data_IF_015856149912
#
_entry.id   IF_015856149912
#
_cell.length_a   1.000
_cell.length_b   1.000
_cell.length_c   1.000
_cell.angle_alpha   90.00
_cell.angle_beta   90.00
_cell.angle_gamma   90.00
#
_symmetry.space_group_name_H-M   'P 1'
#
loop_
_entity.id
_entity.type
_entity.pdbx_description
1 polymer ?
#
# COMPACT_ATOMS: atom_id res chain seq x y z
N UNK A 1 -39.55 11.68 -14.06
CA UNK A 1 -38.46 12.77 -14.20
C UNK A 1 -37.65 11.51 -14.33
N UNK A 2 -36.47 11.92 -14.79
CA UNK A 2 -35.60 10.84 -15.68
C UNK A 2 -34.50 10.81 -14.66
N UNK A 3 -33.43 9.28 -15.10
CA UNK A 3 -32.40 9.00 -13.97
C UNK A 3 -31.55 10.18 -14.17
N UNK A 4 -31.64 10.85 -15.46
CA UNK A 4 -30.41 11.93 -15.42
C UNK A 4 -30.24 12.74 -14.65
N UNK A 5 -31.97 13.59 -14.35
CA UNK A 5 -32.33 14.48 -13.59
C UNK A 5 -31.97 14.51 -11.73
N UNK A 6 -32.29 13.36 -11.79
CA UNK A 6 -31.66 12.76 -10.12
C UNK A 6 -30.06 12.30 -9.55
N UNK A 7 -30.12 12.36 -10.75
CA UNK A 7 -27.99 11.97 -10.76
C UNK A 7 -27.50 13.40 -10.89
N UNK A 8 -27.67 14.53 -11.46
CA UNK A 8 -27.39 15.98 -11.47
C UNK A 8 -28.00 16.89 -10.10
N UNK A 9 -28.82 16.10 -9.48
CA UNK A 9 -29.42 16.62 -7.99
C UNK A 9 -28.52 16.60 -7.00
N UNK A 10 -28.04 14.69 -7.07
CA UNK A 10 -26.95 14.18 -6.21
C UNK A 10 -25.74 14.75 -6.15
N UNK A 11 -25.55 14.83 -7.05
CA UNK A 11 -23.91 15.86 -7.58
C UNK A 11 -23.59 17.25 -6.91
N UNK A 12 -24.80 17.60 -7.28
CA UNK A 12 -25.30 19.16 -6.81
C UNK A 12 -25.11 19.17 -5.23
N UNK A 13 -25.97 18.59 -4.54
CA UNK A 13 -25.76 18.00 -3.07
C UNK A 13 -24.41 17.68 -2.73
N UNK A 14 -23.79 16.54 -3.08
CA UNK A 14 -22.46 16.52 -2.78
C UNK A 14 -21.45 17.61 -2.61
N UNK A 15 -21.40 18.38 -3.70
CA UNK A 15 -20.37 19.47 -3.67
C UNK A 15 -20.88 20.85 -3.27
N UNK A 16 -22.25 21.27 -2.54
CA UNK A 16 -22.47 22.13 -1.70
C UNK A 16 -22.78 21.72 -0.58
N UNK A 17 -22.44 20.14 -0.03
CA UNK A 17 -22.32 19.64 0.82
C UNK A 17 -20.74 20.21 1.83
N UNK A 18 -20.10 19.57 0.26
CA UNK A 18 -18.20 19.76 1.04
C UNK A 18 -18.10 21.16 0.91
N UNK A 19 -18.42 22.13 0.04
CA UNK A 19 -18.66 23.50 0.27
C UNK A 19 -18.77 24.13 1.56
N UNK A 20 -19.85 23.68 2.31
CA UNK A 20 -20.16 24.36 3.41
C UNK A 20 -19.50 23.87 4.61
N UNK A 21 -18.37 22.57 4.23
CA UNK A 21 -17.41 22.12 5.01
C UNK A 21 -16.24 22.85 4.95
N UNK A 22 -15.83 23.70 3.72
CA UNK A 22 -15.31 24.38 3.81
C UNK A 22 -14.05 23.52 2.83
N UNK A 23 -14.53 22.96 1.81
CA UNK A 23 -13.76 21.81 1.19
C UNK A 23 -12.73 21.08 1.97
N UNK A 24 -12.79 20.95 2.91
CA UNK A 24 -12.33 20.06 4.02
C UNK A 24 -11.63 18.33 2.93
N UNK A 25 -10.27 18.40 3.01
CA UNK A 25 -10.06 17.24 2.43
C UNK A 25 -10.05 15.87 2.84
N UNK A 26 -10.63 16.07 4.35
CA UNK A 26 -11.03 14.64 4.64
C UNK A 26 -12.53 14.41 4.92
N UNK A 27 -13.31 15.63 3.97
CA UNK A 27 -14.81 15.33 4.01
C UNK A 27 -15.50 13.91 3.50
N UNK A 28 -15.89 13.07 4.17
CA UNK A 28 -16.69 12.00 4.01
C UNK A 28 -18.04 12.55 3.13
N UNK A 29 -18.22 11.78 2.33
CA UNK A 29 -19.35 11.49 1.77
C UNK A 29 -20.60 10.31 1.48
N UNK A 30 -21.51 10.26 1.48
CA UNK A 30 -22.21 9.27 1.91
C UNK A 30 -22.08 8.22 -0.03
N UNK A 31 -20.47 7.68 0.04
CA UNK A 31 -20.75 7.01 -1.52
C UNK A 31 -20.37 5.70 -1.19
N UNK A 32 -20.68 4.33 -2.21
CA UNK A 32 -20.51 3.58 -2.46
C UNK A 32 -20.21 2.76 -3.23
N UNK A 33 -19.27 2.24 -3.45
CA UNK A 33 -19.10 1.75 -5.53
C UNK A 33 -19.93 0.13 -5.56
N UNK A 34 -20.27 -0.40 -6.86
CA UNK A 34 -20.70 -1.48 -6.88
C UNK A 34 -21.01 -2.88 -5.41
N UNK A 35 -19.94 -2.90 -5.06
CA UNK A 35 -19.81 -4.08 -4.07
C UNK A 35 -19.56 -3.44 -2.63
N UNK A 36 -20.68 -2.04 -2.34
CA UNK A 36 -20.41 -1.59 -1.49
C UNK A 36 -19.66 -0.96 -0.51
N UNK A 37 -18.46 -1.31 -1.15
CA UNK A 37 -17.29 -0.51 -0.32
C UNK A 37 -17.56 1.06 -0.46
N UNK A 38 -17.55 1.90 0.76
CA UNK A 38 -17.43 3.35 1.36
C UNK A 38 -16.05 3.81 0.24
N UNK A 39 -16.90 4.78 -0.75
CA UNK A 39 -16.24 5.37 -1.93
C UNK A 39 -16.06 6.65 -1.27
N UNK A 40 -16.66 6.91 -0.11
CA UNK A 40 -16.47 8.12 1.33
C UNK A 40 -15.60 9.18 1.07
N UNK A 41 -14.21 9.16 0.39
CA UNK A 41 -13.22 10.23 0.94
C UNK A 41 -12.93 10.54 -0.55
N UNK A 42 -12.11 11.68 -0.76
CA UNK A 42 -11.43 12.82 -1.73
C UNK A 42 -10.48 11.12 -2.38
N UNK A 43 -9.71 10.64 -1.24
CA UNK A 43 -8.73 9.59 -1.09
C UNK A 43 -9.49 8.39 -1.72
N UNK A 44 -10.64 7.70 -1.63
CA UNK A 44 -11.10 7.04 -1.81
C UNK A 44 -11.16 6.52 -3.09
N UNK A 45 -11.79 8.22 -3.62
CA UNK A 45 -12.58 8.57 -5.02
C UNK A 45 -11.21 8.19 -6.04
N UNK A 46 -9.70 8.98 -5.46
CA UNK A 46 -8.49 9.10 -6.31
C UNK A 46 -7.75 7.50 -6.26
N UNK A 47 -8.14 6.51 -5.02
CA UNK A 47 -7.48 5.18 -5.43
C UNK A 47 -8.47 4.29 -6.09
N UNK A 48 -9.74 4.56 -5.97
CA UNK A 48 -10.74 3.49 -6.60
C UNK A 48 -11.18 4.13 -8.45
N UNK A 49 -10.97 5.04 -8.23
CA UNK A 49 -12.11 5.55 -9.72
C UNK A 49 -10.72 5.67 -10.74
N UNK A 50 -10.57 4.66 -11.83
CA UNK A 50 -10.25 4.51 -12.66
C UNK A 50 -8.65 4.15 -12.83
N UNK A 51 -7.95 3.04 -12.70
CA UNK A 51 -6.75 2.40 -12.66
C UNK A 51 -5.26 3.73 -12.75
N UNK A 52 -5.75 4.44 -13.50
CA UNK A 52 -4.66 4.98 -14.51
C UNK A 52 -4.91 6.67 -14.18
N UNK A 53 -5.24 7.55 -13.62
CA UNK A 53 -5.99 8.85 -14.13
C UNK A 53 -5.75 9.26 -12.76
N UNK A 54 -5.42 8.88 -11.48
CA UNK A 54 -5.48 9.44 -10.20
C UNK A 54 -4.55 9.14 -9.67
N UNK A 55 -3.71 8.23 -9.91
CA UNK A 55 -1.98 8.03 -9.13
C UNK A 55 -1.69 9.65 -8.85
N UNK A 56 -1.29 10.40 -9.09
CA UNK A 56 -0.82 11.72 -8.89
C UNK A 56 -1.63 12.85 -7.93
N UNK A 57 -3.19 12.17 -8.01
CA UNK A 57 -3.83 12.66 -7.13
C UNK A 57 -3.89 12.17 -5.41
N UNK A 58 -4.04 10.87 -5.56
CA UNK A 58 -3.80 10.19 -4.23
C UNK A 58 -2.39 10.49 -3.69
N UNK A 59 -1.13 10.98 -4.19
CA UNK A 59 0.21 10.61 -3.54
C UNK A 59 0.07 12.54 -3.26
N UNK A 60 -1.00 13.50 -3.97
CA UNK A 60 -0.91 15.04 -3.62
C UNK A 60 -1.60 14.72 -1.79
N UNK A 61 -2.99 14.17 -2.20
CA UNK A 61 -4.10 14.22 -1.06
C UNK A 61 -3.04 13.67 -0.22
N UNK A 62 -2.10 12.26 0.17
CA UNK A 62 -1.49 12.30 1.47
C UNK A 62 -0.39 12.91 1.73
N UNK A 63 0.28 13.84 0.77
CA UNK A 63 1.15 14.56 1.22
C UNK A 63 0.19 16.35 2.05
N UNK A 64 -0.34 16.09 1.34
CA UNK A 64 -2.04 17.46 1.98
C UNK A 64 -2.50 16.93 3.40
N UNK A 65 -2.01 15.54 3.76
CA UNK A 65 -2.65 15.16 4.69
C UNK A 65 -4.26 14.41 4.92
N UNK A 66 -4.46 13.88 3.92
CA UNK A 66 -5.58 13.15 3.91
C UNK A 66 -5.43 12.05 5.09
N UNK A 67 -6.54 11.51 5.67
CA UNK A 67 -6.93 10.79 6.33
C UNK A 67 -7.16 9.27 6.01
N UNK A 68 -5.58 8.65 5.75
CA UNK A 68 -5.77 7.05 4.87
C UNK A 68 -5.94 5.69 6.11
N UNK A 69 -6.03 6.10 7.19
CA UNK A 69 -6.01 5.10 8.11
C UNK A 69 -7.34 3.85 8.62
N UNK A 70 -8.53 4.58 7.90
CA UNK A 70 -9.93 4.32 8.42
C UNK A 70 -10.48 3.45 7.44
N UNK A 71 -9.46 3.03 6.28
CA UNK A 71 -10.10 2.54 5.33
C UNK A 71 -9.25 1.15 4.65
N UNK A 72 -9.91 -0.46 4.81
CA UNK A 72 -9.20 -1.35 4.55
C UNK A 72 -9.37 -1.45 3.35
N UNK A 73 -8.59 -2.20 3.05
CA UNK A 73 -8.55 -2.44 1.25
C UNK A 73 -7.61 -2.15 0.68
N UNK A 74 -7.37 -0.96 0.87
CA UNK A 74 -6.86 0.37 0.22
C UNK A 74 -5.45 0.09 -0.45
N UNK A 75 -4.78 -1.10 0.50
CA UNK A 75 -3.36 -1.47 0.10
C UNK A 75 -3.62 -2.51 -1.34
N UNK A 76 -5.27 -3.00 -1.30
CA UNK A 76 -5.35 -4.15 -2.47
C UNK A 76 -5.58 -3.41 -3.49
N UNK A 77 -6.38 -1.89 -3.20
CA UNK A 77 -7.06 -1.58 -4.26
C UNK A 77 -5.61 -0.83 -5.15
N UNK A 78 -4.55 -0.17 -4.70
CA UNK A 78 -3.01 -0.30 -5.10
C UNK A 78 -2.54 -1.15 -5.65
N UNK A 79 -2.88 -2.41 -4.99
CA UNK A 79 -1.92 -3.40 -5.76
C UNK A 79 -2.30 -3.85 -7.35
N UNK A 80 -3.69 -4.06 -7.07
CA UNK A 80 -4.89 -4.14 -8.65
C UNK A 80 -4.74 -3.00 -9.89
N UNK A 81 -4.23 -1.86 -8.97
CA UNK A 81 -4.25 -0.21 -9.84
C UNK A 81 -2.48 -0.25 -10.44
N UNK A 82 -2.04 -1.06 -10.09
CA UNK A 82 -0.19 -1.64 -9.73
C UNK A 82 0.33 -0.30 -9.91
N UNK A 83 0.28 0.21 -8.92
CA UNK A 83 1.00 1.63 -8.51
C UNK A 83 1.67 1.24 -7.14
N UNK A 84 3.07 1.19 -7.60
CA UNK A 84 3.78 0.87 -6.21
C UNK A 84 4.04 1.99 -5.43
N UNK A 85 4.02 3.21 -6.34
CA UNK A 85 4.52 4.43 -5.11
C UNK A 85 3.13 5.30 -4.39
N UNK A 86 2.34 4.89 -4.83
CA UNK A 86 0.86 4.62 -3.92
C UNK A 86 1.11 3.74 -2.50
N UNK A 87 1.48 2.45 -2.98
CA UNK A 87 1.48 1.52 -2.28
C UNK A 87 2.59 1.49 -1.18
N UNK A 88 3.80 2.11 -1.44
CA UNK A 88 5.00 2.84 -0.33
C UNK A 88 4.41 3.93 0.40
N UNK A 89 3.26 4.80 -0.30
CA UNK A 89 3.30 5.60 0.52
C UNK A 89 2.10 5.79 1.63
N UNK A 90 0.96 4.31 1.01
CA UNK A 90 0.17 3.92 1.98
C UNK A 90 0.72 3.33 3.70
N UNK A 91 1.70 1.99 2.74
CA UNK A 91 2.62 1.39 4.34
C UNK A 91 3.16 2.14 5.16
N UNK A 92 3.99 3.56 4.59
CA UNK A 92 4.89 4.55 4.96
C UNK A 92 3.85 5.10 6.00
N UNK A 93 2.58 5.40 5.84
CA UNK A 93 1.35 6.40 6.46
C UNK A 93 0.83 5.33 8.01
N UNK A 94 1.38 4.18 7.72
CA UNK A 94 0.53 3.26 8.44
C UNK A 94 -0.71 2.54 8.50
N UNK A 95 -1.28 2.48 6.59
CA UNK A 95 -2.47 1.88 6.91
C UNK A 95 -2.54 0.38 7.10
N UNK A 96 -3.03 0.20 7.36
CA UNK A 96 -3.79 -1.33 7.81
C UNK A 96 -3.23 -2.69 6.50
N UNK A 97 -2.86 -3.77 6.69
CA UNK A 97 -2.47 -4.93 5.83
C UNK A 97 -2.92 -6.01 5.64
N UNK A 98 -4.17 -5.65 6.96
CA UNK A 98 -5.10 -6.98 7.20
C UNK A 98 -5.82 -7.73 6.39
N UNK A 99 -5.93 -8.94 6.47
CA UNK A 99 -6.99 -9.73 5.38
C UNK A 99 -8.25 -8.69 5.10
N UNK A 100 -8.78 -8.55 4.13
CA UNK A 100 -10.15 -8.06 3.20
C UNK A 100 -11.19 -9.22 2.90
N UNK A 101 -12.43 -9.38 3.10
CA UNK A 101 -13.39 -9.97 2.55
C UNK A 101 -13.84 -9.76 1.47
N UNK A 102 -13.47 -8.60 0.72
CA UNK A 102 -14.04 -8.44 -0.44
C UNK A 102 -12.95 -8.39 -1.30
N UNK A 103 -11.81 -9.10 -1.03
CA UNK A 103 -10.23 -9.39 -1.99
C UNK A 103 -10.63 -11.00 -1.43
N UNK A 104 -11.78 -11.60 -0.93
CA UNK A 104 -11.84 -12.87 -0.67
C UNK A 104 -11.04 -13.35 0.77
N UNK A 105 -10.67 -12.60 1.22
CA UNK A 105 -10.15 -12.78 2.93
C UNK A 105 -8.98 -12.62 2.62
N UNK A 106 -8.00 -12.62 1.75
CA UNK A 106 -6.95 -12.44 1.05
C UNK A 106 -5.94 -11.19 1.88
N UNK A 107 -4.69 -11.14 2.02
CA UNK A 107 -3.83 -10.07 2.45
C UNK A 107 -3.41 -9.62 0.97
N UNK A 108 -3.40 -7.92 1.31
CA UNK A 108 -2.76 -7.37 0.23
C UNK A 108 -1.34 -8.51 -0.53
N UNK A 109 -0.25 -8.91 0.04
CA UNK A 109 0.37 -9.31 -0.24
C UNK A 109 -0.08 -10.73 -1.15
N UNK A 110 -1.15 -11.80 -0.63
CA UNK A 110 -1.59 -12.93 -1.28
C UNK A 110 -2.13 -12.62 -2.34
N UNK A 111 -2.70 -11.38 -2.37
CA UNK A 111 -4.02 -10.77 -3.50
C UNK A 111 -2.87 -10.53 -4.80
N UNK A 112 -1.88 -9.74 -4.44
CA UNK A 112 -0.74 -9.58 -5.48
C UNK A 112 0.21 -10.69 -6.14
N UNK A 113 0.43 -11.59 -5.45
CA UNK A 113 1.08 -12.56 -5.48
C UNK A 113 0.01 -13.77 -6.59
N UNK A 114 -0.88 -13.52 -6.39
CA UNK A 114 -2.22 -14.64 -7.28
C UNK A 114 -2.69 -13.87 -8.76
N UNK A 115 -2.30 -12.26 -8.36
CA UNK A 115 -2.08 -11.24 -9.70
C UNK A 115 -0.97 -11.48 -10.50
N UNK A 116 0.09 -11.30 -10.37
CA UNK A 116 1.60 -11.91 -10.64
C UNK A 116 1.68 -12.66 -11.69
N UNK A 117 0.96 -13.84 -10.73
CA UNK A 117 1.13 -14.84 -12.10
C UNK A 117 0.19 -15.41 -13.16
N UNK A 118 -0.76 -14.44 -13.51
CA UNK A 118 -1.72 -13.40 -14.63
C UNK A 118 -0.33 -12.29 -15.48
N UNK A 119 -0.18 -11.25 -14.77
CA UNK A 119 0.65 -10.22 -15.46
C UNK A 119 1.95 -9.98 -14.67
N UNK A 120 2.82 -10.41 -15.13
CA UNK A 120 4.30 -10.28 -15.12
C UNK A 120 4.81 -9.13 -15.22
N UNK A 121 3.94 -7.84 -15.21
CA UNK A 121 4.74 -6.63 -15.22
C UNK A 121 6.01 -5.90 -14.38
N UNK A 122 6.33 -5.06 -14.38
CA UNK A 122 7.25 -4.42 -13.81
C UNK A 122 6.70 -4.20 -12.43
N UNK A 123 5.48 -3.42 -12.82
CA UNK A 123 4.89 -2.74 -11.92
C UNK A 123 3.93 -3.56 -10.90
N UNK A 124 3.43 -4.74 -11.04
CA UNK A 124 3.02 -5.89 -10.71
C UNK A 124 3.93 -6.32 -9.58
N UNK A 125 5.38 -6.95 -10.42
CA UNK A 125 6.87 -7.33 -9.59
C UNK A 125 7.14 -5.95 -8.03
N UNK A 126 6.95 -5.05 -8.66
CA UNK A 126 7.30 -3.63 -7.74
C UNK A 126 6.06 -4.00 -6.80
N UNK A 127 5.28 -3.73 -6.69
CA UNK A 127 4.05 -4.41 -5.61
C UNK A 127 4.30 -5.49 -4.52
N UNK A 128 4.86 -6.48 -5.34
CA UNK A 128 5.35 -7.80 -4.49
C UNK A 128 6.30 -7.47 -3.82
N UNK A 129 7.29 -6.77 -4.43
CA UNK A 129 8.45 -6.68 -3.19
C UNK A 129 8.04 -6.27 -2.39
N UNK A 130 7.41 -4.57 -2.21
CA UNK A 130 7.25 -3.42 -0.99
C UNK A 130 6.49 -4.69 -0.16
N UNK A 131 5.67 -5.38 -0.76
CA UNK A 131 4.70 -5.89 -0.07
C UNK A 131 5.79 -7.33 0.77
N UNK A 132 6.45 -8.15 0.28
CA UNK A 132 7.33 -8.87 1.21
C UNK A 132 8.19 -8.19 2.29
N UNK A 133 8.90 -7.09 1.76
CA UNK A 133 9.34 -6.08 2.27
C UNK A 133 9.01 -5.71 3.89
N UNK A 134 7.73 -5.26 3.46
CA UNK A 134 6.56 -4.84 4.73
C UNK A 134 6.30 -5.83 5.61
N UNK A 135 5.96 -7.11 5.02
CA UNK A 135 6.10 -8.08 5.75
C UNK A 135 6.97 -8.27 6.58
N UNK A 136 7.91 -8.70 6.09
CA UNK A 136 9.14 -9.14 6.80
C UNK A 136 9.56 -8.31 7.74
N UNK A 137 9.19 -6.75 7.91
CA UNK A 137 9.63 -5.77 8.63
C UNK A 137 8.83 -5.73 9.83
N UNK A 138 7.37 -6.31 9.76
CA UNK A 138 6.44 -6.51 10.55
C UNK A 138 6.38 -7.84 11.84
N UNK A 139 7.02 -8.92 10.69
CA UNK A 139 7.22 -10.12 11.08
C UNK A 139 8.22 -10.98 10.83
N UNK A 140 9.62 -10.52 11.15
CA UNK A 140 10.97 -11.05 10.57
C UNK A 140 10.98 -12.74 10.34
N UNK A 141 10.36 -13.46 11.51
CA UNK A 141 10.44 -14.99 11.34
C UNK A 141 8.96 -15.55 10.93
N UNK A 142 8.38 -15.25 10.02
CA UNK A 142 7.09 -15.80 9.42
C UNK A 142 7.31 -16.33 8.24
N UNK A 143 6.63 -17.78 8.31
CA UNK A 143 7.13 -18.60 7.18
C UNK A 143 6.15 -18.08 6.11
N UNK A 144 7.20 -17.95 4.81
CA UNK A 144 6.79 -17.75 3.47
C UNK A 144 5.08 -18.52 3.01
N UNK A 145 4.74 -17.12 2.73
CA UNK A 145 2.57 -17.61 2.61
C UNK A 145 2.94 -18.35 1.09
N UNK A 146 2.12 -19.36 1.07
CA UNK A 146 1.44 -20.28 0.40
C UNK A 146 1.68 -19.69 -1.39
N UNK A 147 1.11 -18.24 -1.21
CA UNK A 147 0.73 -17.56 -2.67
C UNK A 147 2.09 -17.07 -3.35
N UNK A 148 3.27 -16.97 -2.08
CA UNK A 148 4.61 -16.80 -2.34
C UNK A 148 5.07 -17.58 -2.80
N UNK A 149 5.08 -18.75 -2.17
CA UNK A 149 5.93 -19.60 -2.26
C UNK A 149 5.56 -20.47 -3.55
N UNK A 150 4.61 -20.51 -3.67
CA UNK A 150 4.05 -21.34 -5.37
C UNK A 150 4.61 -20.51 -6.52
N UNK A 151 5.31 -19.40 -6.63
CA UNK A 151 5.70 -18.67 -8.16
C UNK A 151 7.30 -18.84 -7.15
N UNK A 152 7.96 -19.29 -8.30
CA UNK A 152 10.07 -19.82 -7.60
C UNK A 152 10.46 -18.27 -8.08
N UNK A 153 10.23 -16.76 -9.03
CA UNK A 153 10.31 -15.89 -8.84
C UNK A 153 10.29 -15.26 -7.36
N UNK A 154 8.90 -15.35 -7.34
CA UNK A 154 8.36 -14.46 -5.64
C UNK A 154 9.31 -14.88 -4.36
N UNK A 155 9.38 -16.35 -4.56
CA UNK A 155 10.25 -17.38 -3.67
C UNK A 155 11.30 -17.03 -3.44
N UNK A 156 11.84 -16.62 -4.56
CA UNK A 156 13.51 -16.05 -4.65
C UNK A 156 13.53 -14.30 -4.27
N UNK A 157 12.35 -13.85 -4.69
CA UNK A 157 12.98 -12.40 -3.88
C UNK A 157 12.19 -12.81 -2.23
N UNK A 158 11.51 -13.55 -2.15
CA UNK A 158 11.14 -13.67 -0.37
C UNK A 158 12.38 -13.75 0.53
N UNK A 159 13.29 -15.02 -0.32
CA UNK A 159 14.59 -15.30 0.42
C UNK A 159 15.80 -14.00 -0.03
N UNK A 160 15.48 -13.50 -0.87
CA UNK A 160 16.45 -12.45 -0.66
C UNK A 160 15.57 -11.31 0.20
N UNK A 161 15.09 -11.01 0.08
CA UNK A 161 14.64 -10.23 1.41
C UNK A 161 15.00 -10.23 2.47
N UNK A 162 14.81 -11.76 3.15
CA UNK A 162 15.21 -11.85 4.66
C UNK A 162 16.72 -12.20 4.67
N UNK A 163 17.40 -12.55 4.10
CA UNK A 163 19.01 -12.65 3.71
C UNK A 163 19.26 -11.42 3.84
N UNK A 164 18.49 -9.80 3.30
CA UNK A 164 18.94 -8.55 4.12
C UNK A 164 18.54 -8.41 5.22
N UNK A 165 17.43 -8.80 5.91
CA UNK A 165 16.91 -8.17 6.92
C UNK A 165 17.50 -8.83 8.24
N UNK A 166 18.55 -9.94 8.05
CA UNK A 166 19.53 -10.39 8.99
C UNK A 166 20.47 -9.41 9.25
N UNK A 167 20.70 -8.14 8.92
CA UNK A 167 21.07 -7.21 9.79
C UNK A 167 20.62 -6.73 10.85
N UNK A 168 19.44 -6.80 11.34
CA UNK A 168 18.68 -6.03 12.30
C UNK A 168 18.94 -7.24 13.47
N UNK A 169 19.21 -8.39 13.49
CA UNK A 169 19.64 -9.11 14.42
C UNK A 169 20.72 -8.92 15.88
N UNK A 170 21.43 -7.96 15.32
CA UNK A 170 22.29 -7.04 16.49
C UNK A 170 21.89 -5.86 17.46
N UNK A 171 20.60 -6.02 17.78
CA UNK A 171 20.08 -4.79 18.52
C UNK A 171 19.73 -5.59 19.77
N UNK A 172 19.01 -6.94 19.93
CA UNK A 172 18.34 -7.44 20.84
C UNK A 172 19.18 -9.07 21.55
N UNK A 173 19.79 -8.74 21.86
CA UNK A 173 21.04 -9.44 22.92
C UNK A 173 22.18 -9.00 23.51
N UNK A 174 21.92 -7.66 24.05
CA UNK A 174 22.90 -6.64 25.12
C UNK A 174 22.73 -7.09 26.53
N UNK A 175 23.46 -8.62 26.49
CA UNK A 175 23.05 -9.08 27.83
C UNK A 175 24.75 -8.39 28.38
N UNK A 176 24.70 -7.82 29.54
CA UNK A 176 25.72 -6.94 30.25
C UNK A 176 27.43 -7.80 29.63
N UNK A 177 28.33 -6.36 29.86
CA UNK A 177 29.62 -6.97 30.34
C UNK A 177 30.43 -7.00 28.94
N UNK A 178 31.17 -5.65 28.59
CA UNK A 178 32.60 -5.11 28.43
C UNK A 178 33.56 -5.51 27.50
N UNK A 179 33.96 -4.77 26.94
CA UNK A 179 35.00 -4.23 25.85
C UNK A 179 35.28 -5.08 24.49
N UNK A 180 36.03 -3.73 23.65
CA UNK A 180 36.93 -3.83 22.59
C UNK A 180 36.10 -3.94 20.99
N UNK A 181 36.06 -2.50 20.37
CA UNK A 181 36.27 -2.18 19.58
C UNK A 181 36.27 -3.03 17.67
N UNK A 182 35.59 -2.39 16.94
CA UNK A 182 35.57 -1.90 15.50
C UNK A 182 35.07 -0.94 15.15
N UNK A 183 35.92 -0.10 14.19
CA UNK A 183 35.67 1.36 13.51
C UNK A 183 34.65 0.92 12.28
N UNK A 184 34.12 1.41 12.13
CA UNK A 184 33.55 1.68 10.87
C UNK A 184 33.42 2.87 10.08
N UNK A 185 34.81 2.63 9.07
CA UNK A 185 35.11 3.67 7.94
C UNK A 185 34.86 2.79 6.98
N UNK A 186 34.66 3.19 5.83
CA UNK A 186 34.74 4.16 4.72
C UNK A 186 34.23 3.48 3.65
N UNK A 187 33.31 4.59 3.13
CA UNK A 187 32.92 5.24 1.63
C UNK A 187 33.46 4.17 0.53
N UNK A 188 31.95 4.32 -0.42
CA UNK A 188 32.22 4.17 -1.85
C UNK A 188 32.08 5.49 -2.36
N UNK A 189 32.56 6.22 -2.73
CA UNK A 189 32.46 7.51 -3.54
C UNK A 189 32.83 6.86 -5.17
N UNK A 190 32.01 6.72 -5.94
CA UNK A 190 32.75 6.65 -6.79
C UNK A 190 33.54 7.88 -8.37
N UNK A 191 35.15 6.88 -8.80
CA UNK A 191 35.46 7.63 -9.53
C UNK A 191 35.17 7.04 -11.02
N UNK A 192 35.03 8.43 -11.38
CA UNK A 192 34.92 8.01 -12.96
C UNK A 192 36.48 8.71 -13.83
N UNK A 193 36.85 7.83 -14.64
CA UNK A 193 38.09 8.23 -15.44
C UNK A 193 38.46 9.37 -16.18
#
# INVERSE_FOLDING_TARGET
>A
MQKSDKKRDYCKYLYTSWEKKGFDINHQFDLKDYDGFPIDSLFSIAINYKLYTLTNLAQVLIKAGANVQNEKGYLHACVLARSPDILKALIKAGVNDNPNENYGGNTALDYVAKLYGRDKSTKSKDCCKILIEHTLEKKPNIEIPDSVKNNKELAQCWNACEANNEGWELATTNTETQVVSVQKANKSSCSIQ
#
